data_IF_949343967660
#
_entry.id   IF_949343967660
#
_cell.length_a   1.000
_cell.length_b   1.000
_cell.length_c   1.000
_cell.angle_alpha   90.00
_cell.angle_beta   90.00
_cell.angle_gamma   90.00
#
_symmetry.space_group_name_H-M   'P 1'
#
loop_
_entity.id
_entity.type
_entity.pdbx_description
1 polymer ?
#
# COMPACT_ATOMS: atom_id res chain seq x y z
N UNK A 1 -25.30 -9.93 2.18
CA UNK A 1 -24.52 -9.26 1.03
C UNK A 1 -22.79 -9.58 0.97
N UNK A 2 -22.58 -10.22 0.43
CA UNK A 2 -21.02 -10.49 0.72
C UNK A 2 -20.61 -9.33 0.25
N UNK A 3 -19.27 -8.76 1.38
CA UNK A 3 -18.36 -7.69 1.06
C UNK A 3 -17.36 -8.11 0.21
N UNK A 4 -16.92 -7.52 -0.89
CA UNK A 4 -15.47 -7.36 -1.23
C UNK A 4 -14.34 -7.50 -0.61
N UNK A 5 -13.79 -8.90 -0.62
CA UNK A 5 -11.86 -8.61 0.26
C UNK A 5 -11.07 -8.11 -1.45
N UNK A 6 -10.05 -7.52 -0.64
CA UNK A 6 -9.23 -6.78 -1.02
C UNK A 6 -8.01 -7.51 -0.32
N UNK A 7 -6.68 -7.72 -1.49
CA UNK A 7 -5.93 -8.34 -1.15
C UNK A 7 -4.16 -7.66 -1.64
N UNK A 8 -3.98 -7.86 -0.81
CA UNK A 8 -2.44 -6.59 -1.04
C UNK A 8 -1.21 -7.96 -0.25
N UNK A 9 -0.25 -8.05 -1.79
CA UNK A 9 0.67 -8.74 -1.22
C UNK A 9 2.06 -8.18 -1.57
N UNK A 10 2.78 -8.04 0.03
CA UNK A 10 4.09 -7.27 -0.20
C UNK A 10 4.96 -7.87 0.60
N UNK A 11 6.00 -8.50 -0.36
CA UNK A 11 6.97 -8.87 -0.14
C UNK A 11 7.13 -10.01 0.82
N UNK A 12 6.66 -11.20 0.58
CA UNK A 12 6.69 -12.17 1.74
C UNK A 12 5.48 -12.20 2.54
N UNK A 13 4.74 -10.78 2.31
CA UNK A 13 3.67 -10.61 3.51
C UNK A 13 2.47 -10.61 2.89
N UNK A 14 0.99 -10.95 2.73
CA UNK A 14 -0.06 -10.99 2.65
C UNK A 14 -1.70 -10.47 3.42
N UNK A 15 -1.85 -9.50 3.04
CA UNK A 15 -3.32 -8.66 4.21
C UNK A 15 -4.27 -8.75 3.10
N UNK A 16 -5.67 -9.35 3.88
CA UNK A 16 -6.49 -9.08 2.82
C UNK A 16 -7.68 -8.17 4.13
N UNK A 17 -8.47 -7.37 3.27
CA UNK A 17 -9.62 -7.08 4.26
C UNK A 17 -10.60 -6.32 3.58
N UNK A 18 -11.67 -5.99 4.30
CA UNK A 18 -13.04 -5.82 3.18
C UNK A 18 -13.36 -4.15 3.23
N UNK A 19 -12.05 -3.60 4.01
CA UNK A 19 -12.26 -2.17 4.24
C UNK A 19 -10.95 -1.61 2.98
N UNK A 20 -11.57 -0.81 1.92
CA UNK A 20 -10.55 -0.13 1.09
C UNK A 20 -9.52 0.94 1.83
N UNK A 21 -10.58 1.53 2.96
CA UNK A 21 -9.78 2.82 3.71
C UNK A 21 -8.85 2.15 4.62
N UNK A 22 -8.85 0.88 5.00
CA UNK A 22 -7.66 0.36 5.70
C UNK A 22 -6.61 0.69 4.47
N UNK A 23 -6.63 -0.22 3.37
CA UNK A 23 -5.15 -0.29 2.70
C UNK A 23 -4.51 1.26 2.29
N UNK A 24 -5.46 2.06 2.07
CA UNK A 24 -5.13 3.80 2.05
C UNK A 24 -4.59 4.23 2.87
N UNK A 25 -4.47 4.04 4.36
CA UNK A 25 -4.33 4.39 5.61
C UNK A 25 -2.78 3.88 5.41
N UNK A 26 -2.49 2.46 5.24
CA UNK A 26 -1.45 1.99 5.30
C UNK A 26 -0.54 2.14 4.13
N UNK A 27 -1.32 2.58 2.97
CA UNK A 27 -0.36 3.64 1.62
C UNK A 27 0.10 4.74 2.38
N UNK A 28 -0.52 5.23 2.76
CA UNK A 28 -0.22 6.27 3.36
C UNK A 28 0.55 6.97 4.94
N UNK A 29 0.56 5.31 5.16
CA UNK A 29 1.58 5.21 6.65
C UNK A 29 2.97 5.27 5.73
N UNK A 30 2.75 4.26 4.88
CA UNK A 30 4.29 4.04 4.04
C UNK A 30 4.71 5.47 3.33
N UNK A 31 4.00 5.95 2.91
CA UNK A 31 4.55 7.31 2.28
C UNK A 31 5.02 8.52 3.48
N UNK A 32 4.36 8.06 4.53
CA UNK A 32 4.76 9.32 5.90
C UNK A 32 6.24 9.05 6.08
N UNK A 33 6.33 7.35 6.40
CA UNK A 33 7.70 7.09 6.82
C UNK A 33 8.63 7.00 5.83
N UNK A 34 8.42 7.15 4.51
CA UNK A 34 9.36 7.21 3.26
C UNK A 34 10.04 8.73 3.54
N UNK A 35 9.22 9.66 3.43
CA UNK A 35 9.20 11.04 3.73
C UNK A 35 10.70 11.38 4.98
N UNK A 36 10.07 10.90 5.96
CA UNK A 36 10.64 10.83 7.35
C UNK A 36 11.91 10.33 7.11
N UNK A 37 12.42 9.15 6.29
CA UNK A 37 13.44 8.76 6.03
C UNK A 37 14.54 9.57 5.37
N UNK A 38 13.59 10.09 4.24
CA UNK A 38 14.68 10.47 3.40
C UNK A 38 14.94 12.10 3.94
N UNK A 39 14.11 12.40 5.11
CA UNK A 39 14.34 13.66 5.92
C UNK A 39 15.94 12.97 6.53
N UNK A 40 16.20 12.19 7.01
CA UNK A 40 17.10 11.61 7.80
C UNK A 40 18.20 11.19 6.64
N UNK A 41 17.87 11.27 5.50
CA UNK A 41 19.31 10.71 4.84
C UNK A 41 19.34 9.45 4.49
N UNK A 42 18.12 8.61 4.97
CA UNK A 42 18.11 7.01 4.70
C UNK A 42 17.87 6.88 2.95
N UNK A 43 18.58 7.43 1.98
CA UNK A 43 17.76 7.49 0.45
C UNK A 43 17.27 6.19 0.03
N UNK A 44 18.19 4.71 0.47
CA UNK A 44 17.37 3.22 0.53
C UNK A 44 16.18 3.16 1.20
N UNK A 45 16.10 3.33 2.64
CA UNK A 45 14.73 3.30 2.90
C UNK A 45 13.95 3.75 2.22
N UNK A 46 14.10 5.20 2.01
CA UNK A 46 12.74 6.18 1.45
C UNK A 46 12.37 5.59 -0.01
N UNK A 47 13.40 4.93 -0.76
CA UNK A 47 12.86 4.18 -2.18
C UNK A 47 12.14 2.80 -1.93
N UNK A 48 12.45 2.19 -0.63
CA UNK A 48 12.08 1.01 -0.60
C UNK A 48 10.08 1.53 -0.31
N UNK A 49 10.23 2.33 0.83
CA UNK A 49 9.13 2.34 1.37
C UNK A 49 7.99 3.52 0.27
N UNK A 50 8.57 3.58 -0.67
CA UNK A 50 7.56 4.67 -1.83
C UNK A 50 7.46 3.76 -2.97
N UNK A 51 8.79 2.76 -2.71
CA UNK A 51 8.01 1.19 -3.68
C UNK A 51 6.66 0.84 -3.42
N UNK A 52 6.89 0.06 -1.81
CA UNK A 52 5.53 -0.17 -1.71
C UNK A 52 4.16 0.41 -1.23
N UNK A 53 4.27 1.57 -1.21
CA UNK A 53 3.44 2.71 -1.59
C UNK A 53 2.56 2.72 -3.21
N UNK A 54 3.55 2.79 -3.66
CA UNK A 54 3.06 2.38 -5.26
C UNK A 54 2.56 1.28 -5.70
N UNK A 55 3.12 -0.09 -5.01
CA UNK A 55 2.34 -1.35 -5.09
C UNK A 55 1.60 -1.69 -4.44
N UNK A 56 1.20 -1.20 -3.25
CA UNK A 56 -0.02 -1.34 -2.55
C UNK A 56 -1.19 -0.69 -3.42
N UNK A 57 -0.83 0.86 -4.22
CA UNK A 57 -1.88 1.46 -4.88
C UNK A 57 -2.19 1.01 -5.87
N UNK A 58 -1.23 0.02 -6.71
CA UNK A 58 -1.67 -0.39 -7.80
C UNK A 58 -2.09 -2.07 -7.97
N UNK A 59 -1.75 -2.10 -6.87
CA UNK A 59 -3.02 -3.41 -6.65
C UNK A 59 -4.59 -3.28 -6.17
N UNK A 60 -4.56 -2.66 -5.56
CA UNK A 60 -5.89 -1.85 -4.82
C UNK A 60 -6.12 -1.34 -6.31
N UNK A 61 -5.79 -0.28 -6.95
CA UNK A 61 -6.79 -0.11 -7.99
C UNK A 61 -6.63 -1.02 -8.68
N UNK A 62 -5.70 -2.08 -9.56
CA UNK A 62 -6.51 -3.55 -9.97
C UNK A 62 -7.47 -3.97 -9.91
N UNK A 63 -7.42 -4.09 -8.33
CA UNK A 63 -8.94 -4.73 -7.76
C UNK A 63 -10.14 -4.00 -7.85
N UNK A 64 -9.81 -2.35 -7.58
CA UNK A 64 -11.23 -1.58 -7.85
C UNK A 64 -11.38 -1.33 -9.39
N UNK A 65 -10.76 -1.25 -10.27
CA UNK A 65 -11.19 -1.29 -11.67
C UNK A 65 -11.63 -2.71 -12.13
N UNK A 66 -11.19 -3.53 -11.80
CA UNK A 66 -11.86 -4.95 -12.10
C UNK A 66 -13.75 -5.01 -11.80
N UNK A 67 -14.05 -3.97 -11.17
CA UNK A 67 -15.31 -3.51 -10.63
C UNK A 67 -16.37 -2.66 -11.75
N UNK A 68 -15.31 -2.57 -12.63
CA UNK A 68 -16.21 -1.94 -14.06
C UNK A 68 -16.09 -2.48 -15.02
#
# INVERSE_FOLDING_TARGET
MARKKYKIKLDGLEMTTSNSWDIKEIENACTLAAIQQRSEGHLAVYDKFMNMSLEIKHQLSEQMGAIE
#
